data_IF_153297234410
#
_entry.id   IF_153297234410
#
_cell.length_a   1.000
_cell.length_b   1.000
_cell.length_c   1.000
_cell.angle_alpha   90.00
_cell.angle_beta   90.00
_cell.angle_gamma   90.00
#
_symmetry.space_group_name_H-M   'P 1'
#
loop_
_entity.id
_entity.type
_entity.pdbx_description
1 polymer ?
#
# COMPACT_ATOMS: atom_id res chain seq x y z
N UNK A 1 -27.89 -5.43 -1.22
CA UNK A 1 -26.53 -4.61 -0.19
C UNK A 1 -27.61 -3.84 0.66
N UNK A 2 -26.80 -4.10 2.06
CA UNK A 2 -27.91 -3.01 3.19
C UNK A 2 -26.62 -2.80 3.49
N UNK A 3 -26.67 -1.33 3.61
CA UNK A 3 -25.74 0.16 4.01
C UNK A 3 -26.36 -0.35 5.48
N UNK A 4 -24.95 -0.40 5.96
CA UNK A 4 -24.97 -0.47 7.95
C UNK A 4 -24.39 1.21 8.05
N UNK A 5 -25.64 2.39 8.20
CA UNK A 5 -25.30 3.22 9.03
C UNK A 5 -25.05 3.16 10.27
N UNK A 6 -23.59 3.35 10.83
CA UNK A 6 -23.25 3.46 12.45
C UNK A 6 -23.85 4.87 12.71
N UNK A 7 -24.63 5.27 13.10
CA UNK A 7 -25.38 6.57 13.71
C UNK A 7 -25.72 6.53 14.85
N UNK A 8 -25.12 6.41 15.75
CA UNK A 8 -24.36 5.98 17.75
C UNK A 8 -23.32 6.91 17.85
N UNK A 9 -23.36 8.02 18.24
CA UNK A 9 -22.07 8.41 19.16
C UNK A 9 -21.33 7.49 20.02
N UNK A 10 -20.74 7.43 20.33
CA UNK A 10 -19.82 6.41 21.80
C UNK A 10 -19.91 7.35 22.64
N UNK A 11 -20.06 6.62 23.43
CA UNK A 11 -20.27 7.06 24.84
C UNK A 11 -18.88 7.58 25.77
N UNK A 12 -18.71 8.75 26.12
CA UNK A 12 -17.61 9.05 26.44
C UNK A 12 -16.44 7.67 27.23
N UNK A 13 -16.52 7.09 27.97
CA UNK A 13 -16.40 5.51 28.38
C UNK A 13 -15.87 4.67 27.26
N UNK A 14 -16.57 4.36 25.89
CA UNK A 14 -16.61 3.85 25.50
C UNK A 14 -15.47 4.16 24.41
N UNK A 15 -15.39 5.56 24.10
CA UNK A 15 -14.40 6.31 22.99
C UNK A 15 -13.12 6.56 23.88
N UNK A 16 -13.14 6.45 25.03
CA UNK A 16 -11.75 6.49 26.12
C UNK A 16 -11.33 4.86 25.68
N UNK A 17 -12.16 3.59 26.17
CA UNK A 17 -12.28 1.98 25.60
C UNK A 17 -11.42 2.02 24.58
N UNK A 18 -11.74 2.47 23.23
CA UNK A 18 -11.35 2.15 22.12
C UNK A 18 -10.18 2.97 21.62
N UNK A 19 -10.02 4.67 22.11
CA UNK A 19 -8.68 4.95 22.32
C UNK A 19 -7.52 4.02 22.92
N UNK A 20 -7.52 3.45 23.90
CA UNK A 20 -6.96 2.35 24.63
C UNK A 20 -6.47 1.41 23.95
N UNK A 21 -7.14 0.86 23.33
CA UNK A 21 -7.45 -0.07 22.41
C UNK A 21 -6.41 -0.25 21.56
N UNK A 22 -6.38 1.13 20.77
CA UNK A 22 -5.85 1.61 19.58
C UNK A 22 -4.47 1.74 19.98
N UNK A 23 -3.61 2.65 21.01
CA UNK A 23 -2.68 2.78 21.54
C UNK A 23 -2.18 1.59 21.97
N UNK A 24 -2.53 1.02 22.48
CA UNK A 24 -2.62 -0.77 22.79
C UNK A 24 -1.68 -1.68 22.05
N UNK A 25 -2.59 -1.86 20.94
CA UNK A 25 -2.10 -2.23 19.43
C UNK A 25 -0.97 -1.74 19.05
N UNK A 26 -1.25 -0.74 18.82
CA UNK A 26 -0.03 0.43 18.15
C UNK A 26 1.71 0.35 19.02
N UNK A 27 0.98 0.23 20.14
CA UNK A 27 2.71 -0.25 21.02
C UNK A 27 3.22 -1.86 20.86
N UNK A 28 2.09 -2.80 20.64
CA UNK A 28 2.26 -4.31 20.36
C UNK A 28 3.02 -4.48 19.58
N UNK A 29 2.58 -3.84 18.03
CA UNK A 29 2.47 -3.93 17.05
C UNK A 29 3.94 -2.93 16.45
N UNK A 30 4.20 -1.84 17.02
CA UNK A 30 5.42 -1.32 16.48
C UNK A 30 6.71 -2.04 16.30
N UNK A 31 7.01 -2.20 15.08
CA UNK A 31 8.19 -2.86 14.35
C UNK A 31 9.28 -1.93 14.38
N UNK A 32 10.68 -2.06 14.42
CA UNK A 32 11.71 -0.62 14.36
C UNK A 32 11.61 -0.14 12.29
N UNK A 33 11.74 0.95 12.74
CA UNK A 33 12.00 1.06 10.85
C UNK A 33 12.74 0.15 10.14
N UNK A 34 13.33 -0.33 9.01
CA UNK A 34 13.84 -0.99 8.26
C UNK A 34 14.85 0.24 8.58
N UNK A 35 16.65 -0.59 8.30
CA UNK A 35 17.48 0.30 8.67
C UNK A 35 17.96 1.05 7.03
N UNK A 36 17.93 2.03 6.75
CA UNK A 36 18.44 2.80 5.07
C UNK A 36 19.19 1.81 4.75
N UNK A 37 18.55 1.26 3.33
CA UNK A 37 19.69 0.57 2.93
C UNK A 37 20.91 1.00 2.34
N UNK A 38 22.23 0.54 2.84
CA UNK A 38 23.24 0.71 2.18
C UNK A 38 23.34 0.55 1.02
N UNK A 39 23.36 0.93 0.08
CA UNK A 39 23.39 1.16 -1.57
C UNK A 39 21.93 0.43 -2.48
N UNK A 40 21.94 0.38 -3.48
CA UNK A 40 20.84 0.44 -4.40
C UNK A 40 20.75 -1.10 -4.77
N UNK A 41 19.69 -1.43 -4.14
CA UNK A 41 19.21 -2.55 -4.39
C UNK A 41 19.54 -3.48 -5.65
N UNK A 42 20.08 -4.66 -6.06
CA UNK A 42 20.64 -4.79 -7.42
C UNK A 42 18.95 -5.39 -8.10
N UNK A 43 18.03 -5.72 -7.28
CA UNK A 43 16.69 -5.92 -8.36
C UNK A 43 15.97 -4.56 -8.25
N UNK A 44 16.00 -3.63 -7.54
CA UNK A 44 16.06 -2.20 -7.94
C UNK A 44 16.25 -1.27 -9.09
N UNK A 45 17.88 -1.68 -9.14
CA UNK A 45 18.40 -1.65 -10.72
C UNK A 45 18.04 -2.23 -11.71
N UNK A 46 17.97 -3.41 -11.80
CA UNK A 46 17.36 -4.40 -13.06
C UNK A 46 15.96 -3.75 -13.60
N UNK A 47 15.14 -3.61 -12.45
CA UNK A 47 13.66 -2.87 -12.60
C UNK A 47 13.94 -1.75 -13.34
N UNK A 48 14.86 -0.73 -12.67
CA UNK A 48 14.69 0.38 -13.51
C UNK A 48 15.69 0.53 -14.63
N UNK A 49 16.48 -0.61 -15.28
CA UNK A 49 17.49 -0.51 -16.22
C UNK A 49 16.22 -1.61 -17.40
N UNK A 50 15.22 -2.36 -17.02
CA UNK A 50 14.91 -3.24 -17.80
C UNK A 50 13.09 -2.07 -18.16
N UNK A 51 12.33 -1.81 -17.06
CA UNK A 51 11.28 -0.96 -17.25
C UNK A 51 11.17 0.20 -18.09
N UNK A 52 12.46 0.58 -18.04
CA UNK A 52 12.87 2.04 -18.82
C UNK A 52 12.79 1.51 -20.47
N UNK A 53 13.50 0.71 -20.80
CA UNK A 53 13.14 -0.13 -21.91
C UNK A 53 11.74 -0.66 -22.25
N UNK A 54 11.07 -0.82 -21.21
CA UNK A 54 9.51 -1.58 -21.61
C UNK A 54 8.78 -0.46 -21.77
N UNK A 55 9.46 0.69 -22.11
CA UNK A 55 8.27 1.84 -22.15
C UNK A 55 8.73 2.03 -23.79
N UNK A 56 8.95 1.19 -24.51
CA UNK A 56 8.64 1.91 -26.12
C UNK A 56 7.17 1.59 -26.21
N UNK A 57 6.95 2.98 -26.35
CA UNK A 57 5.29 3.15 -26.63
C UNK A 57 4.67 2.08 -27.83
N UNK A 58 4.02 1.27 -27.23
CA UNK A 58 3.02 0.74 -28.15
C UNK A 58 2.74 1.40 -29.31
N UNK A 59 3.37 1.04 -31.09
CA UNK A 59 3.02 2.18 -31.66
C UNK A 59 1.38 2.00 -32.16
N UNK A 60 1.20 3.07 -32.97
CA UNK A 60 -0.33 3.12 -33.99
C UNK A 60 -0.64 1.95 -33.95
N UNK A 61 -2.10 1.08 -33.24
CA UNK A 61 -2.32 -0.04 -33.35
C UNK A 61 -1.96 -1.14 -34.66
N UNK A 62 -2.15 -2.26 -34.36
CA UNK A 62 -2.55 -3.20 -34.80
C UNK A 62 -2.72 -4.31 -34.19
N UNK A 63 -3.83 -4.42 -33.84
CA UNK A 63 -4.24 -6.15 -33.04
C UNK A 63 -4.37 -7.30 -34.17
N UNK A 64 -3.10 -7.96 -34.21
CA UNK A 64 -3.17 -9.05 -34.97
C UNK A 64 -3.42 -9.51 -36.36
N UNK A 65 -2.89 -10.09 -37.20
CA UNK A 65 -2.72 -10.16 -38.55
C UNK A 65 -3.75 -10.94 -38.95
N UNK A 66 -4.37 -11.03 -39.93
CA UNK A 66 -4.75 -11.35 -40.92
C UNK A 66 -4.20 -13.12 -41.59
N UNK A 67 -5.02 -14.35 -41.72
CA UNK A 67 -5.00 -14.94 -42.09
C UNK A 67 -5.33 -15.02 -43.67
#
# INVERSE_FOLDING_TARGET
MSEFTISQPATADEAAAIAAAIQRFSQDTTVAPPAEPTGIDPWLKAALEEGVSAKEAFGPGRPFGVS
#
